data_IF_782587306381
#
_entry.id   IF_782587306381
#
_cell.length_a   1.000
_cell.length_b   1.000
_cell.length_c   1.000
_cell.angle_alpha   90.00
_cell.angle_beta   90.00
_cell.angle_gamma   90.00
#
_symmetry.space_group_name_H-M   'P 1'
#
loop_
_entity.id
_entity.type
_entity.pdbx_description
1 polymer ?
#
# COMPACT_ATOMS: atom_id res chain seq x y z
N UNK A 1 -6.07 0.21 60.79
CA UNK A 1 -6.36 -0.70 59.47
C UNK A 1 -6.18 -0.55 58.01
N UNK A 2 -5.81 -1.62 57.57
CA UNK A 2 -4.62 -1.25 56.32
C UNK A 2 -6.24 -1.39 54.93
N UNK A 3 -6.95 -0.39 54.39
CA UNK A 3 -7.40 -0.63 53.58
C UNK A 3 -7.25 -1.55 52.33
N UNK A 4 -7.85 -2.26 51.85
CA UNK A 4 -7.80 -3.37 51.17
C UNK A 4 -7.89 -2.67 49.75
N UNK A 5 -6.39 -2.38 49.18
CA UNK A 5 -6.09 -2.00 48.03
C UNK A 5 -7.61 -2.62 46.93
N UNK A 6 -8.51 -1.80 46.18
CA UNK A 6 -9.20 -2.66 45.67
C UNK A 6 -8.61 -3.22 44.41
N UNK A 7 -7.90 -4.34 44.21
CA UNK A 7 -7.13 -4.70 43.51
C UNK A 7 -7.98 -5.05 41.73
N UNK A 8 -9.43 -5.38 41.79
CA UNK A 8 -10.57 -5.86 40.84
C UNK A 8 -10.22 -4.28 39.90
N UNK A 9 -9.93 -3.03 40.73
CA UNK A 9 -10.20 -1.60 39.66
C UNK A 9 -9.12 -1.73 39.10
N UNK A 10 -7.60 -1.54 39.89
CA UNK A 10 -6.64 -1.51 39.39
C UNK A 10 -6.10 -2.52 37.97
N UNK A 11 -6.59 -3.85 38.30
CA UNK A 11 -6.46 -4.50 37.14
C UNK A 11 -7.46 -4.38 35.74
N UNK A 12 -8.91 -4.08 36.05
CA UNK A 12 -9.58 -3.10 35.04
C UNK A 12 -8.71 -2.03 34.60
N UNK A 13 -8.18 -1.10 35.21
CA UNK A 13 -7.63 -0.04 34.53
C UNK A 13 -6.68 -0.65 33.82
N UNK A 14 -5.41 -1.71 34.11
CA UNK A 14 -4.22 -1.77 33.60
C UNK A 14 -5.01 -2.90 32.37
N UNK A 15 -5.81 -3.42 32.91
CA UNK A 15 -6.69 -3.88 31.30
C UNK A 15 -6.91 -2.67 29.88
N UNK A 16 -7.66 -2.09 30.44
CA UNK A 16 -7.89 -0.84 29.45
C UNK A 16 -7.24 0.36 29.17
N UNK A 17 -6.19 0.18 29.74
CA UNK A 17 -4.99 0.68 29.46
C UNK A 17 -4.30 -0.31 28.39
N UNK A 18 -3.74 -0.92 28.41
CA UNK A 18 -3.56 -2.07 27.45
C UNK A 18 -4.24 -2.69 26.40
N UNK A 19 -5.76 -2.45 26.35
CA UNK A 19 -5.94 -2.38 25.17
C UNK A 19 -6.31 -1.24 24.38
N UNK A 20 -6.53 0.36 24.55
CA UNK A 20 -5.86 1.58 24.21
C UNK A 20 -4.45 1.53 23.64
N UNK A 21 -3.61 1.20 24.29
CA UNK A 21 -2.26 1.14 23.67
C UNK A 21 -2.11 0.02 22.84
N UNK A 22 -3.30 -0.86 22.69
CA UNK A 22 -2.70 -2.15 21.42
C UNK A 22 -4.03 -1.71 20.27
N UNK A 23 -4.37 -1.03 20.18
CA UNK A 23 -5.81 -0.32 19.73
C UNK A 23 -4.77 0.91 18.98
N UNK A 24 -3.56 1.94 19.50
CA UNK A 24 -3.11 2.79 19.24
C UNK A 24 -1.81 2.61 18.21
N UNK A 25 -0.88 1.52 18.56
CA UNK A 25 -0.03 0.39 18.44
C UNK A 25 -0.66 -0.34 16.63
N UNK A 26 -1.76 -0.59 16.64
CA UNK A 26 -2.51 -1.25 15.79
C UNK A 26 -2.04 -0.92 13.91
N UNK A 27 -2.05 0.04 14.07
CA UNK A 27 -1.41 0.74 12.84
C UNK A 27 -0.21 0.08 11.66
N UNK A 28 0.76 0.73 13.07
CA UNK A 28 2.27 0.83 12.97
C UNK A 28 2.57 -0.40 12.83
N UNK A 29 2.06 -1.15 13.65
CA UNK A 29 2.38 -2.81 13.73
C UNK A 29 2.09 -3.71 12.56
N UNK A 30 0.83 -3.37 12.49
CA UNK A 30 0.41 -3.95 10.54
C UNK A 30 1.27 -3.19 9.71
N UNK A 31 1.18 -2.09 9.75
CA UNK A 31 1.84 -1.90 8.10
C UNK A 31 3.21 -2.21 7.97
N UNK A 32 3.96 -2.05 9.21
CA UNK A 32 5.24 -2.51 9.47
C UNK A 32 5.32 -4.29 8.88
N UNK A 33 4.26 -4.73 9.90
CA UNK A 33 4.28 -6.48 9.19
C UNK A 33 3.91 -6.61 7.55
N UNK A 34 2.74 -5.96 6.62
CA UNK A 34 2.55 -5.77 5.51
C UNK A 34 3.56 -5.63 4.45
N UNK A 35 4.17 -4.34 4.94
CA UNK A 35 5.76 -3.83 4.21
C UNK A 35 6.64 -4.77 4.13
N UNK A 36 7.31 -5.90 5.27
CA UNK A 36 7.71 -6.76 5.39
C UNK A 36 7.23 -8.09 4.53
N UNK A 37 6.02 -8.35 4.16
CA UNK A 37 5.87 -9.33 3.53
C UNK A 37 5.47 -8.93 1.55
N UNK A 38 5.46 -7.83 1.66
CA UNK A 38 5.34 -6.66 0.10
C UNK A 38 7.15 -6.94 -0.21
N UNK A 39 7.58 -6.87 0.82
CA UNK A 39 9.07 -6.70 0.33
C UNK A 39 9.76 -8.23 0.01
N UNK A 40 9.38 -9.05 0.74
CA UNK A 40 9.60 -10.56 0.70
C UNK A 40 8.74 -10.82 -0.48
N UNK A 41 7.46 -10.70 -1.06
CA UNK A 41 7.15 -10.98 -2.37
C UNK A 41 7.96 -10.29 -3.43
N UNK A 42 8.42 -9.01 -3.26
CA UNK A 42 9.25 -8.53 -4.41
C UNK A 42 10.71 -9.47 -4.51
N UNK A 43 11.35 -9.69 -3.39
CA UNK A 43 12.42 -10.28 -3.15
C UNK A 43 12.12 -12.28 -3.80
N UNK A 44 11.22 -12.58 -3.51
CA UNK A 44 10.84 -13.75 -4.47
C UNK A 44 10.83 -13.52 -6.05
N UNK A 45 9.84 -12.93 -6.07
CA UNK A 45 9.75 -12.68 -7.66
C UNK A 45 11.20 -12.44 -8.28
N UNK A 46 11.72 -11.28 -7.69
CA UNK A 46 13.42 -11.21 -8.65
C UNK A 46 13.89 -12.17 -8.43
N UNK A 47 14.17 -13.42 -7.25
CA UNK A 47 14.69 -14.56 -7.27
C UNK A 47 14.55 -15.58 -8.48
N UNK A 48 12.83 -15.89 -8.45
CA UNK A 48 12.32 -16.74 -9.34
C UNK A 48 12.54 -15.84 -11.11
N UNK A 49 12.22 -14.79 -11.36
CA UNK A 49 13.01 -14.28 -12.69
C UNK A 49 14.75 -14.51 -12.90
N UNK A 50 15.16 -13.96 -12.11
CA UNK A 50 16.51 -14.69 -12.42
C UNK A 50 16.83 -15.80 -12.70
N UNK A 51 16.04 -16.78 -12.46
CA UNK A 51 15.85 -18.23 -12.84
C UNK A 51 15.66 -18.45 -14.26
N UNK A 52 15.12 -17.20 -14.64
CA UNK A 52 14.55 -17.66 -16.38
C UNK A 52 15.91 -18.05 -16.85
N UNK A 53 15.49 -18.91 -17.96
CA UNK A 53 15.79 -18.65 -19.18
C UNK A 53 15.89 -17.29 -20.10
N UNK A 54 16.71 -17.67 -21.09
CA UNK A 54 16.42 -15.96 -22.26
C UNK A 54 15.43 -16.54 -23.13
N UNK A 55 14.65 -17.90 -23.18
CA UNK A 55 13.97 -18.42 -24.09
C UNK A 55 12.53 -18.21 -23.42
N UNK A 56 12.42 -18.77 -22.07
CA UNK A 56 11.26 -18.50 -21.21
C UNK A 56 11.22 -17.11 -21.29
N UNK A 57 11.96 -16.20 -20.95
CA UNK A 57 11.75 -14.82 -20.37
C UNK A 57 11.70 -13.95 -22.12
N UNK A 58 12.05 -14.03 -22.85
CA UNK A 58 11.51 -13.65 -24.35
C UNK A 58 9.79 -13.98 -24.65
N UNK A 59 9.28 -15.72 -24.11
CA UNK A 59 8.09 -16.24 -24.66
C UNK A 59 7.13 -15.33 -23.53
N UNK A 60 7.77 -15.30 -22.76
CA UNK A 60 6.68 -14.24 -21.28
C UNK A 60 6.40 -12.89 -21.98
N UNK A 61 7.36 -11.98 -22.25
CA UNK A 61 7.26 -11.01 -22.74
C UNK A 61 6.89 -10.64 -24.00
N UNK A 62 7.06 -11.43 -24.96
CA UNK A 62 6.07 -11.43 -26.27
C UNK A 62 4.69 -12.07 -26.00
N UNK A 63 4.25 -13.16 -25.45
CA UNK A 63 3.11 -13.23 -24.83
C UNK A 63 2.05 -11.96 -24.18
N UNK A 64 2.86 -11.39 -23.38
CA UNK A 64 2.44 -9.98 -22.53
C UNK A 64 2.23 -9.00 -23.81
N UNK A 65 3.11 -8.71 -24.40
CA UNK A 65 2.56 -7.91 -25.28
C UNK A 65 1.69 -8.00 -26.47
N UNK A 66 1.96 -9.25 -26.73
CA UNK A 66 1.04 -9.63 -28.20
C UNK A 66 -0.63 -9.40 -27.60
N UNK A 67 -0.93 -9.75 -26.25
CA UNK A 67 -2.00 -9.60 -25.29
C UNK A 67 -2.47 -7.86 -25.41
N UNK A 68 -1.60 -6.93 -25.07
CA UNK A 68 -1.76 -6.06 -25.40
C UNK A 68 -2.43 -5.19 -26.78
N UNK A 69 -1.54 -5.77 -27.61
CA UNK A 69 -1.84 -5.51 -29.15
C UNK A 69 -2.87 -5.84 -29.61
N UNK A 70 -3.63 -7.17 -29.03
CA UNK A 70 -4.86 -7.86 -29.27
C UNK A 70 -5.91 -6.64 -28.77
N UNK A 71 -5.95 -6.56 -27.37
CA UNK A 71 -6.69 -5.58 -26.18
C UNK A 71 -6.86 -4.02 -27.14
N UNK A 72 -5.89 -3.83 -27.67
CA UNK A 72 -6.12 -2.39 -28.56
C UNK A 72 -6.63 -2.12 -29.80
N UNK A 73 -7.05 -3.32 -29.90
CA UNK A 73 -7.91 -3.62 -31.60
C UNK A 73 -9.16 -3.77 -31.19
N UNK A 74 -9.01 -4.23 -29.74
CA UNK A 74 -10.96 -4.46 -29.58
C UNK A 74 -11.67 -3.18 -28.80
N UNK A 75 -12.72 -3.56 -29.42
CA UNK A 75 -13.53 -1.95 -29.48
C UNK A 75 -14.55 -2.18 -27.98
N UNK A 76 -13.64 -1.50 -26.50
CA UNK A 76 -13.55 -1.85 -25.27
C UNK A 76 -15.12 -1.99 -24.94
N UNK A 77 -14.23 -3.67 -24.23
CA UNK A 77 -15.23 -3.84 -23.70
C UNK A 77 -14.91 -4.32 -22.12
N UNK A 78 -15.17 -3.65 -20.97
CA UNK A 78 -14.51 -3.42 -19.97
C UNK A 78 -14.85 -4.61 -18.98
N UNK A 79 -15.58 -5.77 -19.67
CA UNK A 79 -15.79 -6.99 -19.32
C UNK A 79 -15.23 -7.97 -20.20
N UNK A 80 -13.94 -8.89 -19.51
CA UNK A 80 -13.48 -10.21 -20.18
C UNK A 80 -14.33 -10.97 -19.85
N UNK A 81 -14.38 -11.81 -20.75
CA UNK A 81 -15.13 -12.99 -21.03
C UNK A 81 -14.11 -14.06 -20.00
N UNK A 82 -14.67 -15.04 -19.41
CA UNK A 82 -14.37 -16.15 -18.72
C UNK A 82 -12.57 -16.92 -19.03
N UNK A 83 -12.56 -17.15 -20.74
CA UNK A 83 -11.59 -17.23 -21.52
C UNK A 83 -10.36 -16.46 -21.89
N UNK A 84 -10.90 -14.57 -21.85
CA UNK A 84 -9.83 -13.88 -21.48
C UNK A 84 -9.27 -13.73 -20.20
N UNK A 85 -10.20 -14.00 -19.32
CA UNK A 85 -9.57 -14.13 -17.67
C UNK A 85 -9.11 -14.65 -17.44
N UNK A 86 -9.04 -15.96 -17.89
CA UNK A 86 -8.07 -17.28 -17.56
C UNK A 86 -6.20 -16.85 -18.68
N UNK A 87 -7.11 -16.30 -19.61
CA UNK A 87 -5.76 -16.00 -20.36
C UNK A 87 -4.77 -14.66 -19.60
N UNK A 88 -5.69 -13.58 -19.49
CA UNK A 88 -4.93 -12.68 -18.38
C UNK A 88 -4.39 -13.23 -17.11
N UNK A 89 -4.85 -14.66 -16.41
CA UNK A 89 -4.33 -14.88 -15.49
C UNK A 89 -3.14 -15.53 -15.59
N UNK A 90 -2.90 -16.21 -16.88
CA UNK A 90 -1.94 -17.41 -17.10
C UNK A 90 -0.36 -16.03 -17.48
N UNK A 91 -0.91 -14.53 -18.03
CA UNK A 91 0.50 -14.12 -18.63
C UNK A 91 1.07 -13.43 -17.39
N UNK A 92 2.52 -13.11 -17.05
CA UNK A 92 3.65 -12.72 -16.57
C UNK A 92 3.24 -13.20 -15.11
N UNK A 93 2.66 -14.85 -14.71
CA UNK A 93 2.83 -15.11 -13.15
C UNK A 93 4.08 -15.52 -13.44
N UNK A 94 4.88 -15.74 -13.04
CA UNK A 94 6.37 -16.64 -13.42
C UNK A 94 6.71 -17.15 -11.81
N UNK A 95 6.07 -16.90 -11.09
CA UNK A 95 5.98 -17.58 -9.52
C UNK A 95 4.80 -18.43 -9.12
N UNK A 96 3.65 -18.31 -9.92
CA UNK A 96 2.59 -18.93 -9.64
C UNK A 96 1.98 -18.38 -7.95
N UNK A 97 2.31 -17.22 -7.82
CA UNK A 97 1.34 -15.94 -6.80
C UNK A 97 0.28 -15.60 -7.31
N UNK A 98 0.77 -14.78 -8.47
CA UNK A 98 -0.09 -14.07 -9.09
C UNK A 98 0.59 -12.88 -9.23
N UNK A 99 2.09 -12.46 -8.92
CA UNK A 99 2.85 -11.28 -8.88
C UNK A 99 3.06 -11.29 -10.61
N UNK A 100 2.69 -10.12 -10.89
CA UNK A 100 3.20 -9.46 -12.47
C UNK A 100 4.62 -8.76 -12.45
N UNK A 101 4.70 -8.01 -11.01
CA UNK A 101 6.02 -7.33 -11.49
C UNK A 101 5.58 -6.43 -9.97
N UNK A 102 6.22 -5.31 -9.70
CA UNK A 102 6.04 -4.29 -8.56
C UNK A 102 6.39 -2.73 -9.33
N UNK A 103 5.66 -2.22 -8.71
CA UNK A 103 6.10 -0.46 -8.92
C UNK A 103 6.73 0.29 -7.70
N UNK A 104 7.79 1.27 -8.38
CA UNK A 104 8.32 2.21 -7.77
C UNK A 104 8.25 3.51 -7.69
N UNK A 105 7.90 4.54 -6.03
CA UNK A 105 7.16 5.88 -6.36
C UNK A 105 8.68 6.48 -5.70
N UNK A 106 9.77 6.87 -6.50
CA UNK A 106 10.65 6.91 -5.18
C UNK A 106 9.89 8.40 -4.17
N UNK A 107 9.27 9.88 -5.10
CA UNK A 107 9.03 10.78 -4.07
C UNK A 107 8.18 10.20 -2.53
N UNK A 108 7.40 9.29 -2.52
CA UNK A 108 6.50 9.11 -1.78
C UNK A 108 7.26 7.55 -0.69
N UNK A 109 8.43 6.91 -0.99
CA UNK A 109 8.89 5.91 -0.59
C UNK A 109 8.18 4.44 -0.54
N UNK A 110 7.55 4.59 -1.95
CA UNK A 110 6.61 3.65 -2.27
C UNK A 110 7.53 2.16 -2.68
N UNK A 111 7.20 1.26 -2.82
CA UNK A 111 7.57 -0.19 -3.61
C UNK A 111 6.54 -1.11 -3.04
N UNK A 112 5.71 -1.94 -4.25
CA UNK A 112 4.59 -2.20 -3.83
C UNK A 112 4.63 -3.43 -5.26
N UNK A 113 4.30 -4.71 -4.58
CA UNK A 113 4.26 -5.55 -6.04
C UNK A 113 2.71 -5.79 -6.63
N UNK A 114 2.66 -6.08 -7.63
CA UNK A 114 1.35 -5.62 -8.64
C UNK A 114 0.81 -7.20 -8.89
N UNK A 115 -0.17 -7.47 -8.72
CA UNK A 115 -0.86 -8.67 -8.58
C UNK A 115 -2.22 -8.44 -9.75
N UNK A 116 -2.44 -9.71 -10.38
CA UNK A 116 -3.25 -9.75 -11.35
C UNK A 116 -4.53 -9.43 -10.28
N UNK A 117 -5.49 -8.68 -10.84
CA UNK A 117 -6.78 -8.46 -10.40
C UNK A 117 -7.20 -7.53 -9.40
N UNK A 118 -8.10 -7.04 -8.77
CA UNK A 118 -8.07 -6.04 -7.61
C UNK A 118 -9.13 -6.44 -6.67
N UNK A 119 -8.82 -7.76 -6.15
CA UNK A 119 -9.99 -8.81 -5.54
C UNK A 119 -9.29 -7.74 -4.30
N UNK A 120 -10.36 -7.63 -3.39
CA UNK A 120 -10.46 -7.21 -2.31
C UNK A 120 -8.92 -8.24 -1.40
N UNK A 121 -8.84 -9.62 -1.52
CA UNK A 121 -7.90 -10.23 -0.63
C UNK A 121 -6.79 -9.42 -1.60
N UNK A 122 -6.30 -8.94 -2.48
CA UNK A 122 -4.93 -8.22 -3.16
C UNK A 122 -5.51 -7.00 -2.47
N UNK A 123 -5.79 -6.54 -2.91
CA UNK A 123 -6.07 -4.64 -2.60
C UNK A 123 -5.93 -4.53 -0.81
N UNK A 124 -5.79 -5.53 0.14
CA UNK A 124 -5.64 -5.82 1.35
C UNK A 124 -4.04 -5.67 1.72
N UNK A 125 -2.92 -6.48 0.99
CA UNK A 125 -2.30 -6.48 1.00
C UNK A 125 -1.25 -5.20 0.35
N UNK A 126 -1.43 -5.39 -1.27
CA UNK A 126 -0.71 -4.98 -2.22
C UNK A 126 -1.83 -3.87 -3.47
N UNK A 127 -1.16 -3.68 -4.14
CA UNK A 127 -1.57 -3.03 -5.82
C UNK A 127 -1.94 -4.05 -7.08
N UNK A 128 -3.00 -3.62 -7.27
CA UNK A 128 -3.61 -4.61 -8.12
C UNK A 128 -4.18 -3.86 -9.49
N UNK A 129 -3.32 -4.97 -10.58
CA UNK A 129 -3.33 -4.62 -12.22
C UNK A 129 -5.03 -4.70 -12.60
N UNK A 130 -5.54 -3.78 -13.15
CA UNK A 130 -7.37 -3.28 -13.73
C UNK A 130 -7.34 -4.46 -15.35
N UNK A 131 -7.76 -5.76 -14.46
CA UNK A 131 -8.06 -6.65 -16.03
C UNK A 131 -8.54 -6.29 -16.95
N UNK A 132 -8.89 -5.53 -17.46
CA UNK A 132 -9.79 -4.75 -18.79
C UNK A 132 -8.16 -3.88 -19.06
N UNK A 133 -7.21 -3.38 -18.87
CA UNK A 133 -6.24 -2.19 -19.32
C UNK A 133 -4.97 -3.04 -19.63
N UNK A 134 -4.24 -2.29 -20.60
CA UNK A 134 -3.01 -3.24 -21.33
C UNK A 134 -2.24 -3.97 -19.67
N UNK A 135 -1.15 -4.66 -20.20
CA UNK A 135 -0.62 -5.78 -19.11
C UNK A 135 0.60 -5.03 -18.62
N UNK A 136 1.79 -4.91 -17.74
CA UNK A 136 2.32 -3.46 -17.68
C UNK A 136 4.05 -3.77 -17.96
N UNK A 137 3.62 -3.92 -19.58
CA UNK A 137 4.69 -4.18 -20.39
C UNK A 137 5.47 -3.22 -21.72
N UNK A 138 4.42 -1.79 -21.51
CA UNK A 138 4.15 -0.67 -22.03
C UNK A 138 4.12 -1.31 -23.74
N UNK A 139 4.37 -0.33 -24.36
CA UNK A 139 4.03 -0.20 -25.81
C UNK A 139 3.62 0.67 -26.25
N UNK A 140 3.18 0.70 -27.77
CA UNK A 140 2.43 1.56 -28.45
C UNK A 140 1.17 1.68 -28.19
N UNK A 141 0.31 2.39 -28.02
CA UNK A 141 -1.44 1.80 -28.08
C UNK A 141 -1.59 0.82 -26.55
N UNK A 142 -1.11 1.40 -25.52
CA UNK A 142 -1.07 1.12 -24.64
C UNK A 142 -1.08 1.28 -23.17
N UNK A 143 -2.16 1.36 -22.18
CA UNK A 143 -2.11 1.65 -21.13
C UNK A 143 -2.56 0.92 -19.82
N UNK A 144 -1.33 0.96 -19.18
CA UNK A 144 -1.87 0.05 -18.28
C UNK A 144 -2.43 0.58 -16.65
N UNK A 145 -3.24 0.29 -16.21
CA UNK A 145 -3.98 0.95 -14.94
C UNK A 145 -3.95 -0.31 -13.49
N UNK A 146 -3.02 0.53 -12.33
CA UNK A 146 -2.63 -0.36 -11.34
C UNK A 146 -3.51 0.50 -10.51
N UNK A 147 -4.38 -0.18 -9.42
CA UNK A 147 -5.51 0.18 -8.45
C UNK A 147 -4.80 -0.21 -6.80
N UNK A 148 -4.83 0.57 -5.97
CA UNK A 148 -4.47 0.41 -4.63
C UNK A 148 -5.57 1.36 -3.97
N UNK A 149 -5.26 1.17 -2.62
CA UNK A 149 -5.93 1.41 -1.76
C UNK A 149 -5.59 2.82 -0.84
N UNK A 150 -5.84 3.29 -0.35
CA UNK A 150 -5.60 4.78 0.43
C UNK A 150 -6.42 4.72 1.73
N UNK A 151 -5.34 5.06 3.02
CA UNK A 151 -6.19 5.03 3.86
C UNK A 151 -6.48 3.62 5.08
N UNK A 152 -6.10 2.66 4.19
CA UNK A 152 -6.08 1.40 5.27
C UNK A 152 -5.12 1.60 6.64
N UNK A 153 -6.07 1.22 7.97
CA UNK A 153 -5.25 1.10 8.95
C UNK A 153 -3.67 0.27 9.39
N UNK A 154 -4.66 -1.16 8.55
CA UNK A 154 -3.18 -1.75 7.95
C UNK A 154 -1.92 -1.58 7.53
N UNK A 155 -2.22 -0.85 6.10
CA UNK A 155 -1.08 -0.65 5.08
C UNK A 155 -1.10 0.53 4.39
N UNK A 156 -0.08 1.46 4.15
CA UNK A 156 0.21 2.40 3.21
C UNK A 156 -0.61 2.63 2.42
N UNK A 157 0.14 1.33 0.87
CA UNK A 157 -0.04 1.46 -0.16
C UNK A 157 0.03 2.53 -0.94
N UNK A 158 -1.24 2.78 -1.76
CA UNK A 158 -1.39 4.46 -2.31
C UNK A 158 -2.09 5.88 -1.66
N UNK A 159 -1.45 5.60 -0.17
CA UNK A 159 -2.24 6.16 0.61
C UNK A 159 -1.63 7.84 0.57
N UNK A 160 -0.55 7.87 0.15
CA UNK A 160 0.63 9.02 -0.22
C UNK A 160 0.39 9.77 -1.69
N UNK A 161 -0.57 8.57 -2.70
CA UNK A 161 -0.41 9.39 -4.06
C UNK A 161 -0.53 10.58 -4.12
N UNK A 162 -1.03 11.09 -3.58
CA UNK A 162 -1.98 12.92 -3.49
C UNK A 162 -0.85 13.59 -3.26
N UNK A 163 0.58 12.90 -3.00
CA UNK A 163 1.43 14.21 -3.15
C UNK A 163 2.46 14.14 -4.69
N UNK A 164 1.98 13.36 -5.36
CA UNK A 164 2.86 13.33 -6.73
C UNK A 164 1.96 14.63 -7.24
N UNK A 165 2.84 15.30 -8.08
CA UNK A 165 2.68 16.21 -8.87
C UNK A 165 3.61 16.00 -10.46
N UNK A 166 2.53 16.86 -11.27
CA UNK A 166 3.07 16.98 -12.78
C UNK A 166 4.74 16.53 -12.97
N UNK A 167 5.53 16.30 -13.49
CA UNK A 167 7.16 16.14 -13.61
C UNK A 167 7.66 14.67 -13.25
N UNK A 168 6.88 14.37 -11.64
CA UNK A 168 7.58 13.30 -10.52
C UNK A 168 7.32 11.94 -11.78
N UNK A 169 8.44 11.02 -11.44
CA UNK A 169 8.51 9.75 -12.06
C UNK A 169 7.94 8.51 -11.08
N UNK A 170 7.62 7.39 -11.89
CA UNK A 170 7.51 6.49 -11.06
C UNK A 170 7.65 4.98 -12.16
N UNK A 171 8.81 4.31 -11.76
CA UNK A 171 9.06 3.28 -12.60
C UNK A 171 7.75 1.79 -12.42
N UNK A 172 7.79 0.58 -13.40
CA UNK A 172 7.52 -0.40 -12.97
C UNK A 172 8.47 -1.34 -13.54
N UNK A 173 8.77 -2.27 -12.95
CA UNK A 173 9.71 -3.41 -12.89
C UNK A 173 9.25 -4.54 -12.74
N UNK A 174 9.14 -5.01 -14.22
CA UNK A 174 8.06 -6.07 -14.55
C UNK A 174 9.41 -7.52 -15.24
N UNK A 175 9.58 -8.32 -15.00
CA UNK A 175 10.98 -9.46 -15.16
C UNK A 175 11.96 -8.37 -14.89
N UNK A 176 12.91 -8.45 -15.27
CA UNK A 176 14.01 -7.56 -15.61
C UNK A 176 13.97 -6.29 -16.27
N UNK A 177 12.67 -5.90 -16.82
CA UNK A 177 13.07 -4.43 -17.17
C UNK A 177 12.22 -3.52 -16.32
N UNK A 178 12.86 -2.32 -16.64
CA UNK A 178 12.60 -1.43 -16.34
C UNK A 178 11.77 -0.27 -17.26
N UNK A 179 10.39 0.36 -16.42
CA UNK A 179 9.64 0.90 -17.18
C UNK A 179 9.11 2.59 -16.84
N UNK A 180 10.03 3.06 -17.01
CA UNK A 180 9.87 4.54 -16.66
C UNK A 180 9.04 5.45 -17.08
N UNK A 181 8.17 6.07 -16.10
CA UNK A 181 6.76 6.81 -16.28
C UNK A 181 7.10 8.32 -15.43
N UNK A 182 6.56 9.56 -16.48
CA UNK A 182 6.59 10.62 -15.85
C UNK A 182 5.72 11.26 -15.96
N UNK A 183 4.74 11.44 -14.42
CA UNK A 183 3.29 12.17 -14.23
C UNK A 183 3.04 13.62 -15.36
N UNK A 184 2.20 13.22 -16.13
CA UNK A 184 1.75 14.00 -17.09
C UNK A 184 0.49 14.62 -16.80
N UNK A 185 -0.45 14.18 -15.99
CA UNK A 185 -2.29 14.32 -15.38
C UNK A 185 -2.24 13.68 -14.04
N UNK A 186 -3.20 14.68 -13.56
CA UNK A 186 -3.77 14.65 -12.47
C UNK A 186 -5.22 14.78 -12.19
N UNK A 187 -5.70 13.61 -12.64
CA UNK A 187 -7.44 13.98 -12.65
C UNK A 187 -8.12 13.75 -10.99
N UNK A 188 -9.32 13.77 -10.56
CA UNK A 188 -10.33 13.46 -9.79
C UNK A 188 -11.45 13.06 -10.57
N UNK A 189 -12.03 12.04 -10.55
CA UNK A 189 -13.23 11.49 -11.49
C UNK A 189 -14.02 10.73 -10.35
N UNK A 190 -15.20 10.52 -10.79
CA UNK A 190 -16.32 9.67 -9.86
C UNK A 190 -15.86 8.03 -10.61
N UNK A 191 -16.38 7.07 -9.66
CA UNK A 191 -15.66 6.02 -9.58
C UNK A 191 -16.46 5.45 -10.85
N UNK A 192 -17.02 5.58 -11.97
CA UNK A 192 -18.13 5.06 -12.94
C UNK A 192 -17.03 5.53 -14.35
N UNK A 193 -16.37 7.01 -14.30
CA UNK A 193 -15.82 7.89 -15.32
C UNK A 193 -14.43 6.61 -15.52
N UNK A 194 -14.87 6.31 -16.68
CA UNK A 194 -13.33 5.33 -17.20
C UNK A 194 -12.55 5.83 -18.36
N UNK A 195 -13.05 6.49 -19.04
CA UNK A 195 -12.98 7.34 -20.04
C UNK A 195 -11.40 7.83 -20.27
N UNK A 196 -10.59 8.74 -19.15
CA UNK A 196 -9.27 8.66 -18.78
C UNK A 196 -8.18 7.30 -18.64
N UNK A 197 -8.77 6.31 -18.47
CA UNK A 197 -8.10 5.34 -18.71
C UNK A 197 -7.95 4.60 -20.01
N UNK A 198 -8.87 5.04 -20.62
CA UNK A 198 -8.69 4.69 -22.42
C UNK A 198 -7.21 3.92 -23.22
N UNK A 199 -7.10 3.35 -23.49
CA UNK A 199 -6.05 3.07 -24.72
C UNK A 199 -5.99 4.39 -25.75
N UNK A 200 -4.95 5.24 -25.81
CA UNK A 200 -5.14 5.79 -26.88
C UNK A 200 -4.09 5.39 -27.98
N UNK A 201 -4.35 5.84 -29.41
CA UNK A 201 -3.15 5.19 -30.87
C UNK A 201 -1.73 6.55 -30.40
N UNK A 202 -0.91 4.75 -30.25
CA UNK A 202 0.82 5.52 -30.51
C UNK A 202 0.90 6.03 -29.52
N UNK A 203 0.08 5.91 -28.18
CA UNK A 203 0.84 6.39 -26.46
C UNK A 203 1.20 4.92 -25.83
N UNK A 204 2.10 5.49 -24.52
CA UNK A 204 2.37 4.24 -23.93
C UNK A 204 2.04 5.05 -22.62
N UNK A 205 1.01 4.39 -22.02
CA UNK A 205 0.69 4.89 -20.62
C UNK A 205 0.54 4.14 -19.30
N UNK A 206 0.57 4.37 -18.26
CA UNK A 206 0.08 4.19 -17.17
C UNK A 206 -0.25 4.86 -16.03
N UNK A 207 -1.69 4.48 -15.48
CA UNK A 207 -1.93 5.10 -14.43
C UNK A 207 -2.54 4.68 -13.09
N UNK A 208 -1.93 5.10 -11.95
CA UNK A 208 -2.28 4.73 -10.81
C UNK A 208 -3.49 4.99 -10.27
N UNK A 209 -4.01 4.65 -9.65
CA UNK A 209 -5.63 4.87 -9.37
C UNK A 209 -5.77 4.36 -7.60
N UNK A 210 -6.20 5.67 -7.23
CA UNK A 210 -6.55 5.52 -5.31
C UNK A 210 -7.80 5.94 -5.32
N UNK A 211 -8.37 5.90 -4.20
CA UNK A 211 -9.42 6.23 -3.73
C UNK A 211 -9.33 7.96 -3.00
N UNK A 212 -10.62 9.16 -3.39
CA UNK A 212 -9.94 10.16 -3.01
C UNK A 212 -11.44 10.57 -2.51
N UNK A 213 -11.74 11.76 -1.55
CA UNK A 213 -10.53 12.14 -0.33
C UNK A 213 -10.67 11.05 0.88
N UNK A 214 -9.33 11.40 1.20
CA UNK A 214 -9.24 10.47 2.16
C UNK A 214 -10.33 9.98 3.28
N UNK A 215 -10.58 8.57 3.49
CA UNK A 215 -11.36 8.37 4.34
C UNK A 215 -13.05 8.43 4.37
N UNK A 216 -13.65 9.12 2.90
CA UNK A 216 -14.70 9.49 2.23
C UNK A 216 -14.49 8.67 1.30
N UNK A 217 -13.65 8.52 0.06
CA UNK A 217 -13.49 7.04 -0.69
C UNK A 217 -14.53 7.70 -1.97
N UNK A 218 -15.11 8.88 -1.89
CA UNK A 218 -16.40 9.11 -3.01
C UNK A 218 -16.22 9.05 -4.29
N UNK A 219 -14.76 9.46 -4.46
CA UNK A 219 -14.04 9.65 -5.92
C UNK A 219 -13.09 8.47 -6.11
N UNK A 220 -12.45 8.93 -7.03
CA UNK A 220 -11.18 7.99 -7.66
C UNK A 220 -9.86 9.42 -8.50
N UNK A 221 -8.72 9.28 -7.62
CA UNK A 221 -7.46 10.04 -8.24
C UNK A 221 -6.90 8.76 -9.04
N UNK A 222 -6.63 9.75 -10.06
CA UNK A 222 -5.85 8.84 -11.31
C UNK A 222 -4.71 10.03 -11.32
N UNK A 223 -3.53 9.32 -11.35
CA UNK A 223 -1.92 9.86 -11.62
C UNK A 223 -1.99 8.62 -12.87
N UNK A 224 -1.25 9.48 -13.92
CA UNK A 224 -1.17 9.15 -15.36
C UNK A 224 -0.09 9.26 -15.45
N UNK A 225 0.98 8.50 -16.05
CA UNK A 225 2.68 8.63 -16.16
C UNK A 225 2.60 8.33 -17.66
N UNK A 226 3.06 8.98 -18.79
CA UNK A 226 3.58 8.79 -20.35
C UNK A 226 5.41 8.05 -19.77
N UNK A 227 5.01 7.37 -21.05
CA UNK A 227 6.64 6.38 -21.04
C UNK A 227 7.31 7.36 -21.30
N UNK A 228 8.84 7.21 -20.91
CA UNK A 228 10.06 8.27 -21.08
C UNK A 228 11.21 7.31 -21.31
N UNK A 229 12.20 7.40 -21.35
CA UNK A 229 13.59 6.59 -21.53
C UNK A 229 14.16 6.59 -20.04
N UNK A 230 14.63 5.42 -19.85
CA UNK A 230 14.76 5.06 -18.76
C UNK A 230 16.13 6.00 -18.36
N UNK A 231 16.20 7.02 -17.28
CA UNK A 231 17.28 7.77 -17.08
C UNK A 231 18.03 6.54 -16.76
N UNK A 232 19.76 7.48 -16.69
CA UNK A 232 20.95 6.52 -16.57
C UNK A 232 20.59 6.15 -14.98
N UNK A 233 20.23 6.91 -14.06
CA UNK A 233 20.41 6.96 -12.46
C UNK A 233 20.17 5.68 -11.89
N UNK A 234 20.09 4.27 -12.64
CA UNK A 234 19.54 3.19 -12.06
C UNK A 234 20.31 3.06 -10.85
N UNK A 235 21.66 3.67 -10.51
CA UNK A 235 22.64 3.50 -9.83
C UNK A 235 22.38 4.13 -8.44
N UNK A 236 21.73 5.54 -8.88
CA UNK A 236 21.64 6.60 -7.70
C UNK A 236 20.58 6.24 -7.15
N UNK A 237 19.54 5.34 -7.37
CA UNK A 237 18.38 4.39 -6.33
C UNK A 237 18.83 3.72 -5.69
N UNK A 238 19.74 3.04 -6.04
CA UNK A 238 20.12 2.18 -4.77
C UNK A 238 21.06 2.23 -3.66
N UNK A 239 21.24 3.52 -3.61
CA UNK A 239 21.97 4.75 -2.58
C UNK A 239 20.60 5.23 -1.82
N UNK A 240 19.98 5.26 -2.27
CA UNK A 240 18.34 6.24 -1.50
C UNK A 240 17.94 5.30 -0.78
N UNK A 241 17.71 3.79 -1.11
CA UNK A 241 17.06 2.95 -0.50
C UNK A 241 17.61 2.83 0.84
N UNK A 242 18.67 3.02 1.40
CA UNK A 242 19.35 2.49 3.30
C UNK A 242 19.46 3.81 4.25
N UNK A 243 18.43 4.99 3.44
CA UNK A 243 18.25 6.12 3.64
C UNK A 243 17.06 6.32 4.73
N UNK A 244 17.04 5.44 6.08
CA UNK A 244 15.82 5.32 6.98
C UNK A 244 15.13 6.53 7.04
N UNK A 245 14.64 6.98 6.26
CA UNK A 245 13.56 8.12 6.85
C UNK A 245 12.66 7.71 7.67
N UNK A 246 13.05 8.30 9.20
CA UNK A 246 12.18 8.05 10.30
C UNK A 246 11.21 8.64 10.48
N UNK A 247 10.00 7.99 10.01
CA UNK A 247 8.78 8.68 10.36
C UNK A 247 8.40 9.20 11.23
N UNK A 248 7.64 10.75 11.87
CA UNK A 248 7.75 10.99 13.03
C UNK A 248 6.16 10.23 13.50
N UNK A 249 5.83 9.79 12.96
CA UNK A 249 4.30 8.71 13.41
C UNK A 249 5.16 7.18 13.71
N UNK A 250 6.10 7.17 13.61
CA UNK A 250 6.99 5.54 13.64
C UNK A 250 7.40 5.69 15.35
N UNK A 251 7.81 7.16 15.39
CA UNK A 251 8.58 6.98 16.68
C UNK A 251 7.84 7.34 17.41
N UNK A 252 6.74 8.48 17.40
CA UNK A 252 5.72 8.55 18.57
C UNK A 252 4.93 7.66 19.47
N UNK A 253 4.68 6.18 19.07
CA UNK A 253 4.71 5.04 19.81
C UNK A 253 5.32 4.54 20.43
N UNK A 254 6.42 4.50 20.05
CA UNK A 254 8.14 3.96 21.20
C UNK A 254 8.40 5.09 22.18
N UNK A 255 8.20 6.15 21.62
CA UNK A 255 8.05 7.29 22.68
C UNK A 255 7.01 7.24 23.70
N UNK A 256 6.08 6.74 23.20
CA UNK A 256 4.97 7.25 24.34
C UNK A 256 4.76 5.87 25.21
N UNK A 257 5.34 4.61 24.76
CA UNK A 257 5.57 3.33 25.66
C UNK A 257 6.11 3.82 26.90
N UNK A 258 7.22 4.27 27.11
CA UNK A 258 7.97 4.39 28.38
C UNK A 258 7.52 5.52 28.90
N UNK A 259 6.89 6.39 28.45
CA UNK A 259 6.33 7.14 29.35
C UNK A 259 4.90 7.11 29.99
N UNK A 260 3.97 5.92 28.76
CA UNK A 260 3.10 5.30 29.75
C UNK A 260 3.34 4.32 31.08
N UNK A 261 4.54 3.69 31.08
CA UNK A 261 5.00 2.23 31.47
C UNK A 261 5.60 3.28 33.34
N UNK A 262 6.32 4.15 33.05
CA UNK A 262 6.24 5.65 34.36
C UNK A 262 5.33 5.91 34.80
N UNK A 263 4.10 6.38 33.78
CA UNK A 263 2.83 6.90 34.52
C UNK A 263 2.32 5.73 35.46
N UNK A 264 2.22 4.10 34.79
CA UNK A 264 1.46 3.50 35.40
C UNK A 264 2.09 2.87 36.63
N UNK A 265 3.80 3.10 36.90
CA UNK A 265 4.54 2.72 37.89
C UNK A 265 3.80 3.78 38.81
N UNK A 266 3.80 5.05 38.51
CA UNK A 266 3.48 6.25 39.64
C UNK A 266 2.06 5.46 39.70
N UNK A 267 1.21 5.58 38.93
CA UNK A 267 -0.29 5.10 39.85
C UNK A 267 -0.60 3.92 40.27
N UNK A 268 0.06 2.82 40.50
CA UNK A 268 0.48 2.30 41.10
C UNK A 268 1.02 2.29 42.58
N UNK A 269 2.20 3.36 42.43
CA UNK A 269 2.53 3.58 43.83
C UNK A 269 2.50 4.25 44.73
N UNK A 270 1.28 5.26 43.49
CA UNK A 270 0.83 6.18 44.71
C UNK A 270 -0.09 6.02 45.37
N UNK A 271 0.39 6.37 46.97
CA UNK A 271 -0.80 5.75 48.15
C UNK A 271 -1.54 7.04 47.72
N UNK A 272 -2.73 6.48 47.79
CA UNK A 272 -4.17 6.55 48.21
C UNK A 272 -4.56 7.71 49.06
N UNK A 273 -4.78 9.16 49.01
CA UNK A 273 -5.39 9.47 50.48
C UNK A 273 -6.72 9.11 51.30
N UNK A 274 -6.80 8.83 52.14
CA UNK A 274 -7.46 8.39 52.82
C UNK A 274 -8.92 8.97 52.79
N UNK A 275 -10.25 8.93 52.57
CA UNK A 275 -11.14 9.76 52.66
C UNK A 275 -11.46 9.88 54.17
N UNK A 276 -11.77 11.57 54.48
CA UNK A 276 -11.60 11.80 55.50
C UNK A 276 -13.03 11.31 55.59
N UNK A 277 -13.76 10.91 57.01
CA UNK A 277 -15.07 10.40 57.59
C UNK A 277 -15.07 11.89 58.15
N UNK A 278 -16.29 12.54 57.34
CA UNK A 278 -16.90 13.77 58.35
C UNK A 278 -17.65 12.80 59.90
N UNK A 279 -17.17 13.31 60.94
CA UNK A 279 -18.17 12.92 61.87
C UNK A 279 -19.31 13.47 62.14
N UNK A 280 -20.07 12.71 62.13
CA UNK A 280 -21.56 13.61 62.80
C UNK A 280 -21.58 13.61 64.27
N UNK A 281 -21.33 14.94 64.88
CA UNK A 281 -21.06 15.06 66.37
C UNK A 281 -22.79 15.34 66.38
N UNK A 282 -23.63 14.36 66.77
CA UNK A 282 -24.68 14.36 67.68
C UNK A 282 -24.74 14.98 69.20
N UNK A 283 -24.72 16.37 69.04
CA UNK A 283 -25.01 16.74 70.69
C UNK A 283 -26.27 16.31 71.02
N UNK A 284 -26.58 15.80 71.87
CA UNK A 284 -27.63 15.95 72.39
C UNK A 284 -27.69 17.11 73.78
N UNK A 285 -29.33 18.23 73.46
CA UNK A 285 -29.82 18.39 75.02
C UNK A 285 -30.95 19.00 74.04
#
# INVERSE_FOLDING_TARGET
MKKKKNKRTTVLLVVLLLAGLSLLLYPTVSDYWNSFHQTRAIASYAETVAELDNTQYDALWEAARHYNEALARRNSAFILSEAQKKEYESLLDVSGLGVMGYVEIPEINCSLPIYHGTEESVLQIAVGHIEWSSLPVGGESSHCVISGHRGLPSAKLFTNLDKLIEGDTFMLRVLDEVLTYEVDQILIVEPQETEPLRIEEGKDYCTLVTCTPYGINSHRLLVRGHRIDNLETSDAVRITADAIQIEPLLVAPFAALPLLAVLLVILLALPQKPKSHGGDDHEAE
#
